data_IF_591724121218
#
_entry.id   IF_591724121218
#
_cell.length_a   1.000
_cell.length_b   1.000
_cell.length_c   1.000
_cell.angle_alpha   90.00
_cell.angle_beta   90.00
_cell.angle_gamma   90.00
#
_symmetry.space_group_name_H-M   'P 1'
#
loop_
_entity.id
_entity.type
_entity.pdbx_description
1 polymer ?
#
# COMPACT_ATOMS: atom_id res chain seq x y z
N UNK A 1 -26.28 36.64 18.39
CA UNK A 1 -26.38 35.06 18.49
C UNK A 1 -26.16 34.57 16.95
N UNK A 2 -24.47 34.13 16.92
CA UNK A 2 -24.01 34.31 15.80
C UNK A 2 -24.19 32.39 15.36
N UNK A 3 -25.05 32.20 14.22
CA UNK A 3 -25.20 31.21 13.24
C UNK A 3 -23.97 30.83 12.35
N UNK A 4 -23.28 29.64 12.37
CA UNK A 4 -22.41 28.95 12.19
C UNK A 4 -23.10 28.60 10.99
N UNK A 5 -22.11 29.09 9.18
CA UNK A 5 -23.25 28.69 8.19
C UNK A 5 -21.77 28.54 7.13
N UNK A 6 -21.45 27.05 7.63
CA UNK A 6 -21.03 26.23 7.02
C UNK A 6 -21.35 25.35 6.62
N UNK A 7 -22.79 25.62 6.09
CA UNK A 7 -23.99 24.69 5.58
C UNK A 7 -23.81 24.33 4.34
N UNK A 8 -23.18 23.48 3.67
CA UNK A 8 -23.29 22.97 2.14
C UNK A 8 -24.81 22.78 1.75
N UNK A 9 -25.46 23.91 1.22
CA UNK A 9 -26.79 24.45 0.62
C UNK A 9 -27.19 22.67 -0.08
N UNK A 10 -28.12 21.60 0.23
CA UNK A 10 -28.55 20.23 -0.38
C UNK A 10 -29.52 20.73 -1.80
N UNK A 11 -30.30 22.19 -1.51
CA UNK A 11 -30.98 22.43 -3.20
C UNK A 11 -29.87 22.82 -4.31
N UNK A 12 -29.18 22.33 -4.14
CA UNK A 12 -28.09 22.48 -4.91
C UNK A 12 -27.91 21.21 -5.96
N UNK A 13 -28.38 19.90 -4.90
CA UNK A 13 -28.05 18.70 -5.46
C UNK A 13 -29.20 17.97 -5.76
N UNK A 14 -29.31 17.35 -7.42
CA UNK A 14 -30.13 17.42 -8.22
C UNK A 14 -30.57 15.66 -7.17
N UNK A 15 -31.45 15.76 -7.79
CA UNK A 15 -32.11 14.29 -7.22
C UNK A 15 -31.77 13.14 -8.45
N UNK A 16 -30.77 12.36 -7.95
CA UNK A 16 -30.00 11.21 -8.99
C UNK A 16 -28.99 11.87 -9.54
N UNK A 17 -28.25 12.90 -9.14
CA UNK A 17 -26.80 13.13 -9.31
C UNK A 17 -25.80 11.96 -8.85
N UNK A 18 -24.68 11.75 -10.13
CA UNK A 18 -23.37 11.26 -9.39
C UNK A 18 -22.74 11.08 -8.13
N UNK A 19 -22.82 10.16 -7.18
CA UNK A 19 -22.06 10.63 -5.96
C UNK A 19 -20.52 9.87 -6.28
N UNK A 20 -19.40 11.12 -6.31
CA UNK A 20 -18.10 10.02 -6.03
C UNK A 20 -17.66 10.28 -4.75
N UNK A 21 -17.45 9.40 -4.33
CA UNK A 21 -16.76 8.21 -3.00
C UNK A 21 -15.43 8.24 -3.36
N UNK A 22 -14.62 8.66 -2.34
CA UNK A 22 -13.09 8.34 -2.42
C UNK A 22 -13.37 7.41 -0.80
N UNK A 23 -12.26 6.43 -1.04
CA UNK A 23 -11.41 5.43 0.43
C UNK A 23 -10.15 5.82 0.53
N UNK A 24 -10.00 6.49 1.76
CA UNK A 24 -8.76 6.72 2.00
C UNK A 24 -7.65 5.29 2.45
N UNK A 25 -7.10 4.84 1.62
CA UNK A 25 -6.46 3.51 2.02
C UNK A 25 -4.69 3.47 2.13
N UNK A 26 -4.34 3.72 3.23
CA UNK A 26 -2.47 3.02 3.57
C UNK A 26 -2.26 1.41 3.62
N UNK A 27 -1.17 1.58 2.75
CA UNK A 27 -0.31 0.10 2.48
C UNK A 27 1.27 0.57 3.34
N UNK A 28 1.30 -0.30 4.07
CA UNK A 28 2.73 -0.31 5.32
C UNK A 28 3.37 -1.54 5.54
N UNK A 29 4.32 -1.64 5.81
CA UNK A 29 4.98 -2.39 6.38
C UNK A 29 5.57 -2.47 7.99
N UNK A 30 4.41 -2.88 8.34
CA UNK A 30 4.45 -3.38 9.72
C UNK A 30 4.97 -4.66 10.72
N UNK A 31 5.32 -4.86 12.00
CA UNK A 31 5.95 -5.72 12.70
C UNK A 31 5.03 -6.17 13.44
N UNK A 32 4.37 -7.65 13.43
CA UNK A 32 3.06 -8.06 14.25
C UNK A 32 3.88 -8.42 15.71
N UNK A 33 3.30 -8.87 16.63
CA UNK A 33 3.04 -9.22 17.68
C UNK A 33 4.54 -10.86 17.91
N UNK A 34 4.27 -11.70 16.74
CA UNK A 34 5.32 -12.69 16.45
C UNK A 34 6.84 -12.03 15.93
N UNK A 35 7.22 -10.77 15.93
CA UNK A 35 8.30 -10.01 15.23
C UNK A 35 8.74 -10.44 14.02
N UNK A 36 7.37 -11.13 12.84
CA UNK A 36 7.70 -10.68 11.86
C UNK A 36 6.95 -9.83 10.86
N UNK A 37 7.59 -9.15 9.53
CA UNK A 37 7.21 -8.38 9.15
C UNK A 37 5.96 -8.33 7.95
N UNK A 38 5.29 -7.68 8.15
CA UNK A 38 4.01 -7.85 6.98
C UNK A 38 3.52 -6.73 6.58
N UNK A 39 2.81 -7.33 5.22
CA UNK A 39 2.24 -5.75 4.76
C UNK A 39 1.17 -5.90 4.96
N UNK A 40 0.56 -5.11 5.53
CA UNK A 40 -0.64 -4.05 6.32
C UNK A 40 -1.02 -3.50 5.87
N UNK A 41 -2.49 -2.84 5.59
CA UNK A 41 -3.64 -1.91 5.19
C UNK A 41 -4.57 -1.58 6.63
N UNK A 42 -4.30 0.25 6.09
CA UNK A 42 -5.82 0.61 6.82
C UNK A 42 -6.20 1.37 5.92
N UNK A 43 -7.67 1.38 6.59
CA UNK A 43 -8.51 1.82 5.75
C UNK A 43 -9.59 3.06 6.24
N UNK A 44 -9.50 4.40 6.16
CA UNK A 44 -10.04 5.43 6.90
C UNK A 44 -8.96 6.00 7.79
N UNK A 45 -9.64 6.01 8.85
CA UNK A 45 -9.01 6.62 10.29
C UNK A 45 -8.28 5.33 10.90
N UNK A 46 -8.38 3.82 10.58
CA UNK A 46 -8.39 2.57 11.16
C UNK A 46 -6.64 2.88 11.94
N UNK A 47 -6.58 2.52 13.49
CA UNK A 47 -5.04 2.57 14.48
C UNK A 47 -4.48 1.87 13.74
N UNK A 48 -4.70 0.71 13.38
CA UNK A 48 -4.02 -0.62 13.27
C UNK A 48 -4.10 -0.58 11.78
N UNK A 49 -2.80 -1.81 11.69
CA UNK A 49 -3.00 -2.54 10.26
C UNK A 49 -3.46 -3.38 10.10
N UNK A 50 -4.85 -4.16 9.04
CA UNK A 50 -5.12 -5.62 8.72
C UNK A 50 -3.98 -5.90 8.10
N UNK A 51 -3.84 -7.47 8.44
CA UNK A 51 -2.29 -8.57 8.10
C UNK A 51 -3.04 -8.84 6.52
N UNK A 52 -2.63 -8.25 5.22
CA UNK A 52 -2.68 -8.78 4.22
C UNK A 52 -1.53 -10.07 3.88
N UNK A 53 -0.17 -9.79 3.56
CA UNK A 53 0.25 -10.97 3.50
C UNK A 53 2.38 -10.81 3.95
N UNK A 54 2.43 -11.92 3.95
CA UNK A 54 3.68 -12.33 4.40
C UNK A 54 4.32 -13.60 4.60
N UNK A 55 5.30 -13.85 5.37
CA UNK A 55 6.53 -12.68 6.26
C UNK A 55 7.08 -11.86 5.21
N UNK A 56 7.10 -11.16 5.16
CA UNK A 56 7.85 -9.96 4.40
C UNK A 56 9.42 -9.53 5.06
N UNK A 57 10.42 -9.80 4.08
CA UNK A 57 11.82 -9.13 5.02
C UNK A 57 11.48 -7.42 5.76
N UNK A 58 12.66 -7.48 6.58
CA UNK A 58 12.55 -6.22 8.15
C UNK A 58 12.30 -4.93 7.13
N UNK A 59 12.39 -3.75 7.45
CA UNK A 59 12.33 -2.68 6.45
C UNK A 59 13.94 -2.14 6.41
N UNK A 60 15.09 -2.54 6.81
CA UNK A 60 16.39 -2.85 6.84
C UNK A 60 16.39 -3.21 5.35
N UNK A 61 16.33 -4.26 4.91
CA UNK A 61 16.68 -5.23 3.94
C UNK A 61 15.16 -5.00 2.93
N UNK A 62 14.47 -3.86 2.66
CA UNK A 62 13.24 -3.62 1.65
C UNK A 62 12.58 -4.45 1.42
N UNK A 63 11.82 -4.98 2.49
CA UNK A 63 10.79 -5.92 2.73
C UNK A 63 9.50 -5.43 1.60
N UNK A 64 9.59 -4.05 1.95
CA UNK A 64 8.32 -3.39 1.03
C UNK A 64 8.93 -1.77 0.71
N UNK A 65 8.90 -1.76 -0.68
CA UNK A 65 9.48 -0.30 -1.50
C UNK A 65 8.30 -0.15 -1.70
N UNK A 66 7.98 1.47 -2.09
CA UNK A 66 7.53 2.12 -2.79
C UNK A 66 8.13 3.38 -3.86
N UNK A 67 7.96 3.50 -4.80
CA UNK A 67 8.57 4.31 -5.46
C UNK A 67 8.22 5.13 -6.23
N UNK A 68 7.60 6.24 -6.38
CA UNK A 68 6.42 7.22 -6.49
C UNK A 68 7.20 8.06 -8.35
N UNK A 69 6.52 7.93 -9.23
CA UNK A 69 6.90 8.58 -11.05
C UNK A 69 5.99 9.75 -11.02
N UNK A 70 6.11 11.19 -11.18
CA UNK A 70 5.50 12.09 -11.74
C UNK A 70 4.82 11.30 -12.87
N UNK A 71 4.09 11.64 -13.89
CA UNK A 71 3.20 11.57 -15.55
C UNK A 71 4.16 11.04 -16.12
N UNK A 72 5.88 11.62 -16.64
CA UNK A 72 6.53 11.63 -17.56
C UNK A 72 7.72 10.93 -17.10
N UNK A 73 7.43 9.65 -15.71
CA UNK A 73 8.58 8.74 -15.23
C UNK A 73 9.50 9.38 -14.79
N UNK A 74 9.78 10.86 -14.08
CA UNK A 74 10.58 11.22 -13.45
C UNK A 74 10.16 10.83 -11.52
N UNK A 75 11.19 10.50 -10.96
CA UNK A 75 11.34 9.89 -9.91
C UNK A 75 10.50 11.40 -8.54
N UNK A 76 9.86 11.11 -7.55
CA UNK A 76 9.02 12.43 -7.44
C UNK A 76 9.00 12.28 -5.99
N UNK A 77 8.80 13.11 -4.65
CA UNK A 77 8.33 12.80 -3.32
C UNK A 77 7.51 13.97 -3.05
N UNK A 78 7.15 14.66 -4.39
CA UNK A 78 5.67 15.48 -4.39
C UNK A 78 4.28 14.67 -4.46
N UNK A 79 3.62 14.94 -3.75
CA UNK A 79 2.66 13.82 -3.55
C UNK A 79 1.59 14.26 -4.46
N UNK A 80 1.46 15.35 -4.84
CA UNK A 80 0.57 16.32 -5.81
C UNK A 80 1.37 15.97 -7.60
N UNK A 81 2.13 15.60 -7.68
CA UNK A 81 2.68 15.36 -8.88
C UNK A 81 2.72 13.80 -9.53
N UNK A 82 2.41 12.72 -8.31
CA UNK A 82 2.75 11.52 -8.57
C UNK A 82 1.56 10.98 -9.88
N UNK A 83 1.96 10.30 -11.00
CA UNK A 83 1.14 10.09 -11.74
C UNK A 83 1.60 8.20 -12.10
N UNK A 84 2.51 7.58 -10.94
CA UNK A 84 2.63 6.26 -10.84
C UNK A 84 3.49 6.06 -10.06
N UNK A 85 2.91 4.55 -9.40
CA UNK A 85 3.99 3.87 -8.73
C UNK A 85 4.58 2.78 -9.09
N UNK A 86 5.64 2.41 -8.37
CA UNK A 86 6.50 0.52 -8.43
C UNK A 86 6.22 0.33 -6.65
N UNK A 87 5.02 -1.19 -6.90
CA UNK A 87 5.40 -1.35 -5.65
C UNK A 87 5.99 -2.76 -5.53
N UNK A 88 7.27 -2.74 -4.71
CA UNK A 88 8.20 -4.07 -5.04
C UNK A 88 8.26 -4.43 -3.13
N UNK A 89 7.65 -6.02 -3.49
CA UNK A 89 7.32 -6.81 -2.13
C UNK A 89 8.76 -8.15 -2.21
N UNK A 90 9.44 -8.41 -1.46
CA UNK A 90 10.23 -8.91 -0.66
C UNK A 90 9.81 -9.76 0.41
N UNK A 91 9.63 -10.73 0.34
CA UNK A 91 9.69 -12.04 1.58
C UNK A 91 10.55 -13.57 1.18
N UNK A 92 10.74 -14.22 1.89
CA UNK A 92 10.93 -15.66 2.15
C UNK A 92 9.43 -16.83 1.84
N UNK A 93 9.53 -17.10 1.14
CA UNK A 93 8.84 -18.59 1.00
C UNK A 93 9.24 -19.56 1.26
N UNK A 94 8.90 -19.95 2.65
CA UNK A 94 9.28 -21.59 3.37
C UNK A 94 8.46 -22.64 2.16
N UNK A 95 8.94 -23.21 0.81
CA UNK A 95 8.73 -24.13 0.45
C UNK A 95 10.28 -25.31 -0.25
N UNK A 96 9.86 -25.84 -0.11
CA UNK A 96 11.07 -27.31 -0.41
C UNK A 96 11.59 -26.84 -1.55
N UNK A 97 12.66 -26.17 -1.69
CA UNK A 97 13.14 -25.98 -3.29
C UNK A 97 13.43 -27.29 -3.97
N UNK A 98 12.67 -28.01 -4.66
CA UNK A 98 12.53 -29.05 -5.48
C UNK A 98 14.34 -29.52 -6.02
N UNK A 99 15.08 -28.71 -5.92
CA UNK A 99 16.73 -28.89 -6.60
C UNK A 99 17.38 -28.61 -5.26
N UNK A 100 17.49 -28.67 -4.02
CA UNK A 100 18.44 -28.73 -3.09
C UNK A 100 18.38 -29.44 -2.05
N UNK A 101 18.65 -31.31 -2.39
CA UNK A 101 18.85 -32.51 -1.94
C UNK A 101 19.97 -32.35 -0.55
N UNK A 102 20.85 -31.16 -0.51
CA UNK A 102 21.69 -31.60 0.45
C UNK A 102 22.26 -30.61 1.27
N UNK A 103 21.41 -29.52 1.55
CA UNK A 103 21.42 -28.64 2.52
C UNK A 103 20.27 -28.03 3.23
N UNK A 104 19.40 -29.02 3.88
CA UNK A 104 18.28 -28.61 4.33
C UNK A 104 17.34 -27.44 3.90
N UNK A 105 16.09 -26.87 4.85
CA UNK A 105 15.03 -26.05 4.37
C UNK A 105 15.87 -24.46 3.95
N UNK A 106 16.51 -24.19 3.13
CA UNK A 106 16.44 -22.99 2.14
C UNK A 106 15.47 -22.38 2.51
N UNK A 107 15.48 -21.14 2.89
CA UNK A 107 14.39 -20.32 2.69
C UNK A 107 14.91 -19.47 1.29
N UNK A 108 13.62 -19.67 0.59
CA UNK A 108 13.98 -18.94 -1.32
C UNK A 108 13.24 -17.73 -1.07
N UNK A 109 14.23 -16.47 -1.46
CA UNK A 109 13.74 -15.68 -1.15
C UNK A 109 12.75 -15.31 -2.64
N UNK A 110 11.43 -14.96 -2.44
CA UNK A 110 11.31 -14.06 -3.05
C UNK A 110 11.06 -12.63 -3.58
N UNK A 111 10.33 -11.94 -4.82
CA UNK A 111 10.04 -10.85 -5.43
C UNK A 111 8.97 -10.67 -6.66
N UNK A 112 7.95 -9.37 -5.77
CA UNK A 112 7.18 -9.47 -6.87
C UNK A 112 7.11 -7.71 -7.01
N UNK A 113 7.04 -7.14 -8.32
CA UNK A 113 6.83 -5.83 -8.48
C UNK A 113 5.82 -5.86 -9.16
N UNK A 114 5.33 -4.29 -8.66
CA UNK A 114 3.60 -4.03 -9.50
C UNK A 114 3.96 -2.34 -9.97
N UNK A 115 3.55 -2.23 -11.09
CA UNK A 115 3.70 -0.76 -11.59
C UNK A 115 2.20 -0.61 -11.37
N UNK A 116 1.69 0.64 -11.07
CA UNK A 116 0.37 0.88 -11.08
C UNK A 116 0.22 2.31 -11.56
N UNK A 117 0.23 2.98 -13.09
CA UNK A 117 -0.54 4.41 -13.07
C UNK A 117 -2.12 5.18 -12.22
N UNK A 118 -1.44 6.27 -12.12
CA UNK A 118 -3.37 7.00 -11.92
C UNK A 118 -3.76 7.20 -12.63
N UNK A 119 -5.21 7.20 -12.49
CA UNK A 119 -6.30 7.49 -13.91
C UNK A 119 -6.52 8.88 -13.52
N UNK A 120 -6.16 9.65 -14.23
CA UNK A 120 -6.27 11.33 -14.34
C UNK A 120 -7.85 11.45 -14.37
#
# INVERSE_FOLDING_TARGET
MEVDTTGVSLDEIQAGAPVRQFRKIEYGLYQETDGRYWLGRKVGNAASYERLTGPLNAPADSGLVFIYYDQNGGVTADPTQVGMVDIVIRGESYGKAPQRRELGPAAVEDTLTVRVSVRG
#
